data_IF_741321865923
#
_entry.id   IF_741321865923
#
_cell.length_a   1.000
_cell.length_b   1.000
_cell.length_c   1.000
_cell.angle_alpha   90.00
_cell.angle_beta   90.00
_cell.angle_gamma   90.00
#
_symmetry.space_group_name_H-M   'P 1'
#
loop_
_entity.id
_entity.type
_entity.pdbx_description
1 polymer ?
#
# COMPACT_ATOMS: atom_id res chain seq x y z
N UNK A 1 -6.33 33.87 38.54
CA UNK A 1 -5.53 32.90 38.20
C UNK A 1 -5.65 31.26 37.97
N UNK A 2 -6.30 30.59 38.68
CA UNK A 2 -6.60 29.58 38.83
C UNK A 2 -7.21 29.04 37.61
N UNK A 3 -8.21 30.26 36.78
CA UNK A 3 -8.81 30.02 35.16
C UNK A 3 -8.14 29.61 34.30
N UNK A 4 -6.54 30.44 34.45
CA UNK A 4 -5.56 30.28 33.10
C UNK A 4 -4.56 29.13 33.26
N UNK A 5 -4.76 28.88 34.93
CA UNK A 5 -4.16 27.23 34.98
C UNK A 5 -4.79 26.14 34.36
N UNK A 6 -6.33 26.15 33.97
CA UNK A 6 -7.27 24.89 33.64
C UNK A 6 -6.98 24.91 32.13
N UNK A 7 -7.17 26.19 31.55
CA UNK A 7 -6.91 26.57 30.18
C UNK A 7 -5.72 26.09 29.70
N UNK A 8 -4.23 25.94 30.39
CA UNK A 8 -3.10 25.68 30.01
C UNK A 8 -3.29 24.07 29.71
N UNK A 9 -3.75 23.66 30.92
CA UNK A 9 -3.86 22.00 31.15
C UNK A 9 -4.77 21.40 29.64
N UNK A 10 -5.84 21.88 29.42
CA UNK A 10 -6.93 21.42 28.14
C UNK A 10 -6.14 21.73 27.07
N UNK A 11 -5.06 22.37 26.69
CA UNK A 11 -4.42 22.87 25.47
C UNK A 11 -3.29 22.07 25.75
N UNK A 12 -2.99 21.65 26.99
CA UNK A 12 -1.67 20.33 26.67
C UNK A 12 -1.89 19.08 26.38
N UNK A 13 -3.20 19.00 26.89
CA UNK A 13 -4.07 17.41 26.75
C UNK A 13 -4.85 17.61 25.27
N UNK A 14 -5.16 18.67 24.74
CA UNK A 14 -5.42 18.75 23.21
C UNK A 14 -4.08 18.13 22.07
N UNK A 15 -2.91 19.32 22.95
CA UNK A 15 -1.85 18.56 21.94
C UNK A 15 -1.75 17.58 22.18
N UNK A 16 -1.71 16.37 22.85
CA UNK A 16 -0.77 15.35 23.25
C UNK A 16 -2.10 14.50 22.64
N UNK A 17 -3.34 14.66 22.59
CA UNK A 17 -3.97 14.05 21.73
C UNK A 17 -3.62 14.18 20.17
N UNK A 18 -3.71 15.01 19.71
CA UNK A 18 -3.18 14.89 17.88
C UNK A 18 -2.10 14.60 17.69
N UNK A 19 -1.26 14.89 18.61
CA UNK A 19 0.25 13.98 18.42
C UNK A 19 0.23 12.62 18.32
N UNK A 20 -0.55 11.54 19.09
CA UNK A 20 -0.56 10.10 19.49
C UNK A 20 -1.21 10.02 18.50
N UNK A 21 -2.23 10.78 17.80
CA UNK A 21 -3.30 10.51 15.92
C UNK A 21 -2.36 10.46 15.13
N UNK A 22 -1.65 11.59 14.63
CA UNK A 22 -0.79 11.48 13.84
C UNK A 22 0.34 10.12 13.94
N UNK A 23 1.20 10.01 15.09
CA UNK A 23 1.68 9.08 15.43
C UNK A 23 1.33 7.41 14.89
N UNK A 24 0.14 7.21 14.97
CA UNK A 24 -0.40 5.84 14.84
C UNK A 24 -1.07 5.75 13.21
N UNK A 25 -1.37 7.35 12.57
CA UNK A 25 -1.27 7.27 10.89
C UNK A 25 -0.23 7.12 10.27
N UNK A 26 1.06 7.51 10.72
CA UNK A 26 2.26 7.35 10.50
C UNK A 26 2.76 5.70 10.46
N UNK A 27 2.74 5.38 11.28
CA UNK A 27 2.58 3.71 11.59
C UNK A 27 1.62 3.18 10.68
N UNK A 28 0.82 3.26 10.89
CA UNK A 28 -0.31 2.95 9.23
C UNK A 28 -0.02 2.92 8.14
N UNK A 29 0.48 4.51 7.78
CA UNK A 29 1.34 4.75 6.16
C UNK A 29 2.77 3.74 5.98
N UNK A 30 3.50 3.86 6.93
CA UNK A 30 4.82 3.24 6.45
C UNK A 30 4.59 1.32 6.33
N UNK A 31 3.78 1.16 7.26
CA UNK A 31 3.30 -0.55 7.44
C UNK A 31 2.63 -0.43 5.51
N UNK A 32 1.77 0.51 5.32
CA UNK A 32 1.59 -0.31 3.95
C UNK A 32 2.50 0.53 2.69
N UNK A 33 3.81 1.13 3.02
CA UNK A 33 4.37 1.29 2.09
C UNK A 33 5.50 0.15 2.48
N UNK A 34 6.08 -0.24 3.66
CA UNK A 34 7.25 -1.46 3.48
C UNK A 34 5.89 -2.86 2.17
N UNK A 35 4.77 -2.85 2.75
CA UNK A 35 4.04 -4.40 2.04
C UNK A 35 3.84 -3.91 0.78
N UNK A 36 3.91 -2.57 -0.05
CA UNK A 36 4.20 -2.41 -1.68
C UNK A 36 5.29 -3.00 -1.94
N UNK A 37 6.74 -2.22 -1.20
CA UNK A 37 7.97 -2.62 -1.49
C UNK A 37 8.51 -4.10 -1.80
N UNK A 38 7.52 -5.19 -0.84
CA UNK A 38 8.00 -6.61 -1.04
C UNK A 38 7.20 -7.85 -1.67
N UNK A 39 6.60 -7.08 -2.98
CA UNK A 39 5.93 -8.28 -4.16
C UNK A 39 7.17 -8.91 -4.55
N UNK A 40 7.72 -10.12 -4.43
CA UNK A 40 8.17 -11.13 -4.17
C UNK A 40 8.10 -12.05 -5.74
N UNK A 41 9.08 -12.49 -5.83
CA UNK A 41 8.97 -13.44 -7.08
C UNK A 41 8.25 -14.61 -6.38
N UNK A 42 7.08 -14.90 -7.40
CA UNK A 42 5.68 -15.74 -7.18
C UNK A 42 4.99 -15.71 -6.59
N UNK A 43 4.69 -14.32 -6.30
CA UNK A 43 3.19 -13.87 -5.50
C UNK A 43 2.32 -14.08 -5.70
N UNK A 44 1.24 -13.67 -5.76
CA UNK A 44 -0.14 -13.31 -6.52
C UNK A 44 -0.42 -12.05 -6.27
N UNK A 45 -0.82 -11.42 -7.68
CA UNK A 45 -1.17 -10.11 -7.74
C UNK A 45 -2.39 -9.90 -8.57
N UNK A 46 -3.27 -8.47 -8.39
CA UNK A 46 -4.37 -8.27 -8.56
C UNK A 46 -3.74 -7.31 -9.89
N UNK A 47 -4.08 -6.56 -10.57
CA UNK A 47 -3.45 -5.25 -11.82
C UNK A 47 -4.31 -5.15 -12.63
N UNK A 48 -4.54 -3.95 -13.29
CA UNK A 48 -5.60 -3.47 -14.30
C UNK A 48 -4.72 -3.43 -15.95
N UNK A 49 -5.26 -3.66 -17.04
CA UNK A 49 -4.96 -3.83 -18.05
C UNK A 49 -6.15 -3.00 -18.75
N UNK A 50 -6.11 -1.82 -19.24
CA UNK A 50 -7.46 -1.18 -20.51
C UNK A 50 -8.59 -1.18 -19.53
N UNK A 51 -8.48 -1.13 -18.45
CA UNK A 51 -9.46 -1.23 -17.13
C UNK A 51 -10.16 -2.45 -17.05
N UNK A 52 -9.62 -3.49 -17.60
CA UNK A 52 -10.16 -5.06 -17.46
C UNK A 52 -8.91 -5.35 -15.95
N UNK A 53 -9.69 -6.19 -15.50
CA UNK A 53 -8.80 -6.89 -13.65
C UNK A 53 -8.34 -8.09 -14.02
N UNK A 54 -6.96 -8.20 -14.08
CA UNK A 54 -6.85 -9.53 -14.05
C UNK A 54 -6.28 -9.96 -12.49
N UNK A 55 -5.68 -11.34 -12.39
CA UNK A 55 -4.99 -11.62 -11.47
C UNK A 55 -4.38 -12.76 -11.73
N UNK A 56 -2.58 -12.51 -11.19
CA UNK A 56 -1.66 -13.03 -11.82
C UNK A 56 -0.13 -13.55 -11.09
N UNK A 57 0.56 -14.30 -11.33
CA UNK A 57 1.65 -14.36 -11.15
C UNK A 57 2.79 -13.68 -11.06
N UNK A 58 3.64 -13.37 -10.38
CA UNK A 58 4.70 -12.27 -10.57
C UNK A 58 6.07 -13.03 -10.86
N UNK A 59 6.52 -13.15 -12.28
CA UNK A 59 7.72 -14.00 -12.39
C UNK A 59 8.99 -13.12 -12.16
N UNK A 60 9.22 -12.03 -12.47
CA UNK A 60 9.81 -11.52 -12.22
C UNK A 60 10.04 -10.00 -12.01
N UNK A 61 10.98 -9.16 -11.18
CA UNK A 61 11.11 -7.97 -10.86
C UNK A 61 12.39 -6.91 -11.31
N UNK A 62 12.82 -6.21 -12.49
CA UNK A 62 13.45 -4.84 -12.70
C UNK A 62 13.19 -4.21 -12.35
N UNK A 63 13.90 -3.35 -11.37
CA UNK A 63 13.39 -2.03 -10.82
C UNK A 63 12.05 -1.82 -10.24
N UNK A 64 11.30 -1.06 -10.98
CA UNK A 64 9.91 -0.47 -10.61
C UNK A 64 8.87 -1.27 -11.85
N UNK A 65 9.34 -2.36 -12.52
CA UNK A 65 8.69 -2.88 -13.68
C UNK A 65 8.51 -4.37 -13.06
N UNK A 66 7.25 -5.15 -13.06
CA UNK A 66 6.89 -6.44 -12.16
C UNK A 66 6.49 -7.02 -13.92
N UNK A 67 7.33 -8.52 -14.13
CA UNK A 67 6.88 -9.57 -14.70
C UNK A 67 5.88 -9.82 -14.62
N UNK A 68 4.42 -9.89 -14.87
CA UNK A 68 3.46 -11.12 -14.61
C UNK A 68 3.26 -11.97 -15.33
N UNK A 69 2.51 -13.09 -14.85
CA UNK A 69 2.08 -14.46 -16.13
C UNK A 69 0.67 -14.38 -15.73
N UNK A 70 0.04 -14.37 -16.58
CA UNK A 70 -1.63 -14.19 -15.85
C UNK A 70 -2.36 -14.93 -17.17
N UNK A 71 -3.46 -16.03 -16.92
CA UNK A 71 -4.36 -16.28 -18.08
C UNK A 71 -5.38 -15.40 -17.91
N UNK A 72 -5.38 -15.30 -19.71
CA UNK A 72 -6.71 -14.54 -20.40
C UNK A 72 -8.04 -15.23 -20.64
N UNK A 73 -8.71 -14.18 -21.11
CA UNK A 73 -10.18 -14.99 -21.14
C UNK A 73 -10.25 -16.05 -22.31
N UNK A 74 -9.27 -16.18 -23.40
CA UNK A 74 -9.07 -17.77 -24.48
C UNK A 74 -8.08 -18.72 -23.46
N UNK A 75 -7.88 -18.42 -22.58
CA UNK A 75 -7.16 -19.80 -21.56
C UNK A 75 -6.03 -19.39 -22.16
N UNK A 76 -5.62 -18.43 -22.75
CA UNK A 76 -3.85 -18.57 -22.75
C UNK A 76 -3.22 -17.62 -21.83
N UNK A 77 -1.87 -18.67 -21.65
CA UNK A 77 -1.05 -17.24 -20.77
C UNK A 77 -0.08 -16.73 -21.29
N UNK A 78 -0.40 -15.79 -20.69
CA UNK A 78 0.41 -14.31 -21.39
C UNK A 78 1.30 -13.62 -20.06
N UNK A 79 2.24 -13.25 -20.71
CA UNK A 79 3.43 -12.62 -19.71
C UNK A 79 3.62 -11.08 -20.32
N UNK A 80 3.45 -10.37 -19.36
CA UNK A 80 3.82 -8.81 -19.89
C UNK A 80 4.37 -8.01 -18.37
N UNK A 81 5.02 -7.12 -18.89
CA UNK A 81 5.64 -6.11 -17.84
C UNK A 81 4.76 -4.84 -17.80
N UNK A 82 4.41 -4.73 -16.50
CA UNK A 82 3.72 -4.02 -15.74
C UNK A 82 4.39 -3.09 -14.36
N UNK A 83 3.82 -1.94 -14.45
CA UNK A 83 4.28 -0.99 -13.76
C UNK A 83 4.43 -1.40 -12.60
N UNK A 84 4.57 -1.66 -11.25
CA UNK A 84 4.75 -2.17 -9.82
C UNK A 84 3.87 -1.34 -9.21
N UNK A 85 3.32 0.22 -9.28
CA UNK A 85 2.74 0.99 -9.31
C UNK A 85 0.62 0.66 -9.43
N UNK A 86 0.67 -0.26 -10.70
CA UNK A 86 -0.54 -0.12 -10.98
C UNK A 86 -0.36 -2.49 -10.85
N UNK A 87 0.12 -3.01 -9.64
CA UNK A 87 0.35 -3.85 -8.81
C UNK A 87 -0.46 -3.92 -7.81
N UNK A 88 -1.36 -4.58 -7.16
CA UNK A 88 -2.32 -5.17 -6.08
C UNK A 88 -1.80 -6.59 -5.93
N UNK A 89 -1.26 -6.41 -4.49
CA UNK A 89 -1.30 -7.67 -3.49
C UNK A 89 -2.05 -8.64 -3.56
N UNK A 90 -2.97 -10.02 -3.42
CA UNK A 90 -3.98 -10.68 -2.99
C UNK A 90 -3.39 -10.94 -1.55
N UNK A 91 -3.78 -10.46 -0.83
CA UNK A 91 -3.75 -11.16 0.58
C UNK A 91 -4.55 -12.14 0.47
#
# INVERSE_FOLDING_TARGET
>A
MTIIFILKFIAVLLLSGIIFVIMICCIYYFKTIMLRKNIKKFDICKFYINEFKYTGKVVDRIGNQVKVEFLDDDGSVEKRRIHIHNIYPVW
#
